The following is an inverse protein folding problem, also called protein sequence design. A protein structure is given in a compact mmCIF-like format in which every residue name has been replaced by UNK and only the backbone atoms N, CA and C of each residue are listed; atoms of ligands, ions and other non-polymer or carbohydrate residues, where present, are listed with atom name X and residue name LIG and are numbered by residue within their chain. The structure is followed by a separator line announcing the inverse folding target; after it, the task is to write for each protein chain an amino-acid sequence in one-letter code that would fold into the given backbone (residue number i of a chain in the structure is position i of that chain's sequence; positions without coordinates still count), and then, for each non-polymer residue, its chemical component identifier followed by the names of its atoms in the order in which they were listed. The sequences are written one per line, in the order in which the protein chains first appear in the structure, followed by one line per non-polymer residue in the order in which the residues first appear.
data_IF_954237668371
#
_entry.id   IF_954237668371
#
_cell.length_a   1.000
_cell.length_b   1.000
_cell.length_c   1.000
_cell.angle_alpha   90.00
_cell.angle_beta   90.00
_cell.angle_gamma   90.00
#
_symmetry.space_group_name_H-M   'P 1'
#
loop_
_entity.id
_entity.type
_entity.pdbx_description
1 polymer ?
#
# COMPACT_ATOMS: atom_id res chain seq x y z
N UNK A 1 32.99 7.33 5.79
CA UNK A 1 32.34 9.11 5.84
C UNK A 1 31.83 9.57 6.58
N UNK A 2 32.77 10.40 7.50
CA UNK A 2 32.42 11.02 8.75
C UNK A 2 30.89 11.51 8.84
N UNK A 3 30.01 11.24 9.80
CA UNK A 3 28.54 12.03 9.95
C UNK A 3 29.11 13.06 10.50
N UNK A 4 28.53 14.36 8.93
CA UNK A 4 29.04 15.80 9.72
C UNK A 4 27.75 16.11 10.96
N UNK A 5 28.30 16.32 12.29
CA UNK A 5 27.41 16.56 13.50
C UNK A 5 26.74 17.83 13.08
N UNK A 6 25.91 17.97 12.88
CA UNK A 6 24.58 19.29 12.81
C UNK A 6 23.89 19.25 14.16
N UNK A 7 24.84 19.96 15.06
CA UNK A 7 24.36 20.02 16.35
C UNK A 7 22.72 21.15 16.32
N UNK A 8 21.67 20.41 15.53
CA UNK A 8 20.32 20.49 15.68
C UNK A 8 19.65 19.77 16.28
N UNK A 9 18.49 19.97 17.12
CA UNK A 9 17.91 19.32 17.68
C UNK A 9 17.35 18.33 17.61
N UNK A 10 16.90 17.19 17.51
CA UNK A 10 16.26 16.01 16.75
C UNK A 10 14.60 16.42 16.90
N UNK A 11 14.22 16.35 15.42
CA UNK A 11 13.11 16.58 14.99
C UNK A 11 11.70 16.01 15.46
N UNK A 12 10.84 16.65 16.24
CA UNK A 12 10.19 16.15 17.01
C UNK A 12 8.58 15.84 16.24
N UNK A 13 7.72 14.69 16.15
CA UNK A 13 7.03 14.40 15.53
C UNK A 13 6.02 13.62 16.45
N UNK A 14 4.70 14.22 15.81
CA UNK A 14 3.27 13.64 16.18
C UNK A 14 2.29 12.61 15.53
N UNK A 15 2.63 12.03 15.81
CA UNK A 15 1.41 10.95 15.18
C UNK A 15 -0.20 11.14 15.33
N UNK A 16 -0.99 10.85 13.93
CA UNK A 16 -1.77 11.22 14.56
C UNK A 16 -3.13 10.12 13.82
N UNK A 17 -3.34 9.27 14.88
CA UNK A 17 -4.31 7.95 14.21
C UNK A 17 -3.07 6.52 14.48
N UNK A 18 -3.10 5.93 15.60
CA UNK A 18 -2.19 5.05 15.56
C UNK A 18 -2.92 3.47 15.43
N UNK A 19 -3.11 3.89 14.42
CA UNK A 19 -3.16 2.34 13.55
C UNK A 19 -2.35 1.70 12.82
N UNK A 20 -2.24 0.29 12.34
CA UNK A 20 -1.01 -0.72 11.54
C UNK A 20 -0.16 0.86 11.16
N UNK A 21 -0.37 1.62 10.23
CA UNK A 21 1.36 2.68 9.91
C UNK A 21 1.14 3.19 10.93
N UNK A 22 0.31 4.11 11.51
CA UNK A 22 0.62 4.87 12.76
C UNK A 22 1.64 4.28 13.67
N UNK A 23 1.24 2.92 14.24
CA UNK A 23 2.15 2.43 14.68
C UNK A 23 3.32 1.93 14.50
N UNK A 24 4.02 1.22 13.14
CA UNK A 24 5.12 0.69 12.56
C UNK A 24 5.74 2.42 12.56
N UNK A 25 5.32 3.70 12.20
CA UNK A 25 6.06 4.64 12.04
C UNK A 25 5.83 4.87 13.36
N UNK A 26 5.70 5.28 14.43
CA UNK A 26 5.51 5.35 15.85
C UNK A 26 7.27 4.62 16.32
N UNK A 27 7.26 3.22 15.90
CA UNK A 27 8.24 2.31 15.98
C UNK A 27 9.30 3.06 15.40
N UNK A 28 9.33 2.67 14.53
CA UNK A 28 10.50 3.46 13.30
C UNK A 28 10.88 4.96 13.66
N UNK A 29 10.23 5.99 14.15
CA UNK A 29 10.90 7.03 13.51
C UNK A 29 12.24 7.47 14.91
N UNK A 30 12.11 6.74 16.04
CA UNK A 30 13.12 6.67 17.36
C UNK A 30 14.77 6.50 16.88
N UNK A 31 14.51 4.87 16.30
CA UNK A 31 15.90 4.43 15.63
C UNK A 31 16.33 5.12 14.22
N UNK A 32 15.70 5.87 14.00
CA UNK A 32 16.27 7.12 12.84
C UNK A 32 16.77 8.09 13.28
N UNK A 33 16.42 8.56 14.26
CA UNK A 33 17.08 10.04 15.22
C UNK A 33 15.52 10.48 15.45
N UNK A 34 14.60 10.55 15.18
CA UNK A 34 13.36 11.32 15.54
C UNK A 34 12.95 11.24 16.69
N UNK A 35 12.55 12.43 17.63
CA UNK A 35 11.27 11.99 18.90
C UNK A 35 10.20 12.13 18.48
N UNK A 36 9.62 10.91 18.97
CA UNK A 36 8.23 10.85 18.72
C UNK A 36 6.83 11.83 19.78
N UNK A 37 6.97 13.01 20.00
CA UNK A 37 6.57 13.98 21.23
C UNK A 37 4.73 13.45 21.66
N UNK A 38 3.88 13.03 20.28
CA UNK A 38 2.46 12.69 20.89
C UNK A 38 2.33 11.71 20.00
N UNK A 39 1.37 10.68 20.38
CA UNK A 39 0.53 9.92 20.22
C UNK A 39 -0.81 10.42 20.41
N UNK A 40 -1.55 11.18 18.98
CA UNK A 40 -2.96 11.52 19.05
C UNK A 40 -4.25 10.70 18.22
N UNK A 41 -5.13 10.36 19.49
CA UNK A 41 -6.13 9.24 19.34
C UNK A 41 -7.60 9.67 19.26
N UNK A 42 -8.48 9.65 18.82
CA UNK A 42 -10.15 9.93 19.29
C UNK A 42 -10.40 9.12 21.10
N UNK A 43 -11.28 9.75 21.41
CA UNK A 43 -11.46 9.77 23.22
C UNK A 43 -11.51 8.39 23.11
N UNK A 44 -12.43 7.03 22.51
CA UNK A 44 -12.45 5.76 22.67
C UNK A 44 -10.58 5.23 21.87
N UNK A 45 -9.90 5.64 21.81
CA UNK A 45 -8.79 4.95 21.05
C UNK A 45 -7.91 4.87 22.20
N UNK A 46 -7.81 6.65 23.01
CA UNK A 46 -7.16 6.64 23.85
C UNK A 46 -6.93 5.67 25.32
N UNK A 47 -8.35 5.41 25.76
CA UNK A 47 -7.84 3.48 26.54
C UNK A 47 -8.05 2.71 25.80
N UNK A 48 -7.20 2.49 24.99
CA UNK A 48 -6.98 1.25 24.21
C UNK A 48 -5.96 1.23 24.82
N UNK A 49 -5.38 -0.42 25.18
CA UNK A 49 -4.34 -1.29 25.55
C UNK A 49 -3.02 -1.14 24.49
N UNK A 50 -3.69 -0.95 23.44
CA UNK A 50 -2.39 -1.06 22.81
C UNK A 50 -1.73 0.29 22.24
N UNK A 51 -2.92 1.12 22.30
CA UNK A 51 -2.45 2.77 22.25
C UNK A 51 -1.52 3.01 22.93
N UNK A 52 -2.31 2.86 24.33
CA UNK A 52 -1.35 3.48 25.37
C UNK A 52 -0.18 2.60 26.06
N UNK A 53 0.02 1.47 25.33
CA UNK A 53 1.08 0.30 25.41
C UNK A 53 2.62 0.97 24.03
N UNK A 54 1.88 1.63 22.80
CA UNK A 54 2.37 2.07 21.91
C UNK A 54 3.22 3.08 22.61
N UNK A 55 2.15 4.38 22.63
CA UNK A 55 2.42 5.57 23.57
C UNK A 55 3.59 5.62 24.87
N UNK A 56 3.47 4.39 25.60
CA UNK A 56 4.90 4.04 26.76
C UNK A 56 6.08 3.47 26.11
N UNK A 57 5.71 2.93 25.37
CA UNK A 57 6.74 2.13 24.62
C UNK A 57 7.77 2.79 23.81
N UNK A 58 7.26 4.02 22.83
CA UNK A 58 8.15 5.32 22.42
C UNK A 58 8.57 6.61 23.19
N UNK A 59 7.69 6.42 24.55
CA UNK A 59 7.91 7.42 25.35
C UNK A 59 7.20 8.99 24.98
N UNK A 60 6.01 8.90 24.22
CA UNK A 60 5.26 9.61 23.65
C UNK A 60 4.04 10.13 24.57
N UNK A 61 3.99 11.49 24.65
CA UNK A 61 2.41 11.79 25.26
C UNK A 61 1.55 11.42 24.70
N UNK A 62 0.14 10.46 24.63
CA UNK A 62 -0.94 10.52 24.52
C UNK A 62 -2.02 11.07 24.92
N UNK A 63 -2.77 11.79 24.03
CA UNK A 63 -3.66 13.07 23.92
C UNK A 63 -4.62 13.01 22.92
N UNK A 64 -5.88 13.54 23.17
CA UNK A 64 -7.19 13.41 22.27
C UNK A 64 -6.75 14.20 21.41
N UNK A 65 -7.43 13.84 20.44
CA UNK A 65 -7.18 14.35 18.67
C UNK A 65 -7.79 15.46 19.07
N UNK A 66 -7.20 17.06 18.60
CA UNK A 66 -8.31 17.83 18.47
C UNK A 66 -8.91 18.81 19.80
N UNK A 67 -8.06 18.24 21.11
CA UNK A 67 -8.47 18.80 22.50
C UNK A 67 -7.14 19.61 22.74
N UNK A 68 -5.82 18.94 22.56
CA UNK A 68 -4.96 19.70 22.76
C UNK A 68 -3.52 20.03 21.83
N UNK A 69 -3.10 21.20 21.65
CA UNK A 69 -2.20 21.24 20.74
C UNK A 69 -1.44 20.47 20.82
N UNK A 70 -0.85 20.26 19.26
CA UNK A 70 0.76 18.94 18.93
C UNK A 70 1.82 19.52 18.77
N UNK A 71 2.78 20.36 19.89
CA UNK A 71 3.37 21.33 19.67
C UNK A 71 4.73 20.39 19.29
N UNK A 72 4.93 19.83 18.07
CA UNK A 72 5.78 19.15 17.60
C UNK A 72 6.38 19.67 16.27
N UNK A 73 7.32 19.50 15.44
CA UNK A 73 8.02 19.78 14.32
C UNK A 73 7.01 19.73 13.22
N UNK A 74 6.80 18.49 13.18
CA UNK A 74 6.44 17.39 12.25
C UNK A 74 4.65 17.04 12.75
N UNK A 75 3.67 17.20 11.97
CA UNK A 75 2.53 16.30 12.49
C UNK A 75 2.34 15.10 11.23
N UNK A 76 2.00 14.05 11.67
CA UNK A 76 1.62 12.70 10.55
C UNK A 76 0.54 12.22 10.72
N UNK A 77 -0.28 12.27 9.68
CA UNK A 77 -2.00 11.95 9.93
C UNK A 77 -1.67 10.92 8.94
N UNK A 78 -2.45 9.60 10.27
CA UNK A 78 -1.94 8.29 9.30
C UNK A 78 -3.73 7.60 9.62
N UNK A 79 -4.77 8.34 9.90
CA UNK A 79 -5.70 7.93 9.57
C UNK A 79 -6.70 7.76 8.83
N UNK A 80 -7.80 6.63 8.57
CA UNK A 80 -8.18 6.69 7.24
C UNK A 80 -8.53 7.50 6.15
N UNK A 81 -8.47 7.42 5.16
CA UNK A 81 -8.48 8.17 3.73
C UNK A 81 -10.01 9.08 4.38
N UNK A 82 -11.14 8.67 4.69
CA UNK A 82 -12.40 9.36 4.39
C UNK A 82 -12.44 10.48 5.90
N UNK A 83 -11.36 10.29 7.02
CA UNK A 83 -11.00 10.91 8.10
C UNK A 83 -10.16 11.97 7.97
N UNK A 84 -9.28 12.26 7.04
CA UNK A 84 -8.22 12.64 6.34
C UNK A 84 -8.75 14.91 6.48
N UNK A 85 -9.50 14.95 5.63
CA UNK A 85 -9.85 16.52 5.79
C UNK A 85 -10.67 16.72 7.12
N UNK A 86 -11.34 15.64 7.60
CA UNK A 86 -12.37 16.30 8.58
C UNK A 86 -10.81 16.47 9.88
N UNK A 87 -9.51 15.70 10.08
CA UNK A 87 -9.12 15.72 11.01
C UNK A 87 -8.05 16.57 10.91
N UNK A 88 -7.82 17.19 9.37
CA UNK A 88 -7.01 18.58 9.50
C UNK A 88 -7.92 19.57 9.45
N UNK A 89 -9.33 20.00 9.49
CA UNK A 89 -9.79 20.92 9.84
C UNK A 89 -10.15 20.99 11.34
N UNK A 90 -10.09 19.83 11.94
CA UNK A 90 -10.13 19.83 14.05
C UNK A 90 -9.00 20.31 14.18
N UNK A 91 -7.81 20.19 13.47
CA UNK A 91 -6.03 20.43 14.01
C UNK A 91 -6.06 22.22 13.28
N UNK A 92 -6.52 22.00 12.70
CA UNK A 92 -6.40 23.56 12.13
C UNK A 92 -6.63 24.75 12.87
N UNK A 93 -7.58 24.35 14.14
CA UNK A 93 -8.56 25.56 15.01
C UNK A 93 -7.27 24.92 16.46
N UNK A 94 -6.41 23.81 16.93
CA UNK A 94 -5.81 23.61 17.87
C UNK A 94 -4.85 24.52 17.95
N UNK A 95 -3.62 25.31 17.37
CA UNK A 95 -2.76 26.00 16.74
C UNK A 95 -1.97 26.54 16.22
N UNK A 96 -1.25 27.67 16.15
CA UNK A 96 -0.23 28.27 14.98
C UNK A 96 0.04 27.06 14.01
N UNK A 97 0.22 27.35 13.21
CA UNK A 97 0.33 26.25 12.24
C UNK A 97 1.63 26.62 11.77
N UNK A 98 2.15 28.13 11.48
CA UNK A 98 3.05 28.64 10.59
C UNK A 98 4.40 28.06 11.32
N UNK A 99 5.06 27.42 9.75
CA UNK A 99 6.40 26.66 9.77
C UNK A 99 6.32 25.52 10.34
N UNK A 100 4.90 24.69 10.83
CA UNK A 100 4.88 23.32 10.72
C UNK A 100 5.16 22.82 9.66
N UNK A 101 5.01 21.29 9.80
CA UNK A 101 5.26 20.21 8.52
C UNK A 101 4.22 19.52 9.03
N UNK A 102 3.14 19.46 7.83
CA UNK A 102 2.36 18.24 8.41
C UNK A 102 1.74 17.29 6.88
N UNK A 103 1.95 16.23 7.35
CA UNK A 103 1.73 14.75 6.51
C UNK A 103 0.48 13.87 6.53
N UNK A 104 0.00 13.45 5.84
CA UNK A 104 -1.34 12.14 5.42
C UNK A 104 -0.31 11.10 4.75
N UNK A 105 -0.69 9.61 4.54
CA UNK A 105 -0.12 8.34 3.87
C UNK A 105 -1.26 8.09 3.53
N UNK A 106 -2.64 8.98 2.65
CA UNK A 106 -3.44 8.57 1.52
C UNK A 106 -2.52 8.05 0.43
N UNK A 107 -2.50 6.98 -0.23
CA UNK A 107 -2.19 6.50 -1.87
C UNK A 107 -3.10 7.61 -2.66
N UNK A 108 -4.01 7.65 -2.33
CA UNK A 108 -5.26 8.80 -3.52
C UNK A 108 -5.77 9.54 -3.43
N UNK A 109 -5.67 10.04 -1.96
CA UNK A 109 -5.81 11.66 -1.43
C UNK A 109 -4.30 12.30 -1.91
N UNK A 110 -4.50 13.69 -2.06
CA UNK A 110 -3.60 14.58 -2.67
C UNK A 110 -3.38 15.30 -1.26
N UNK A 111 -1.91 16.14 -1.24
CA UNK A 111 -1.77 17.22 0.02
C UNK A 111 -2.83 18.57 -0.13
N UNK A 112 -3.64 18.58 -0.80
CA UNK A 112 -5.11 19.73 -1.21
C UNK A 112 -5.70 19.01 -0.36
N UNK A 113 -5.97 18.00 0.79
CA UNK A 113 -6.76 17.28 1.51
C UNK A 113 -6.16 17.66 3.08
N UNK A 114 -5.08 18.48 2.83
CA UNK A 114 -5.03 19.34 4.07
C UNK A 114 -4.77 20.84 3.55
N UNK A 115 -5.35 21.49 2.91
CA UNK A 115 -5.56 22.49 2.84
C UNK A 115 -5.57 23.48 4.09
N UNK A 116 -6.55 23.37 4.80
CA UNK A 116 -7.05 23.90 6.46
C UNK A 116 -6.01 24.05 6.79
N UNK A 117 -4.67 23.05 7.09
CA UNK A 117 -4.20 23.30 7.47
C UNK A 117 -2.65 23.97 6.95
N UNK A 118 -2.83 24.18 5.30
CA UNK A 118 -1.35 24.64 4.76
C UNK A 118 -2.28 26.44 4.63
N UNK A 119 -3.60 26.72 4.35
CA UNK A 119 -4.00 27.92 5.07
C UNK A 119 -3.92 28.64 6.59
N UNK A 120 -3.01 27.94 7.43
CA UNK A 120 -2.79 28.38 8.69
C UNK A 120 -1.45 28.59 8.64
N UNK A 121 -0.52 28.21 7.36
CA UNK A 121 0.72 28.52 7.49
C UNK A 121 1.36 27.14 7.65
N UNK A 122 0.98 25.92 7.66
CA UNK A 122 1.87 24.16 7.42
C UNK A 122 2.58 24.19 6.02
N UNK A 123 3.22 23.88 6.11
CA UNK A 123 4.19 23.02 4.95
C UNK A 123 3.77 21.36 5.10
N UNK A 124 2.86 21.51 3.65
CA UNK A 124 1.86 19.82 3.56
C UNK A 124 2.26 18.86 2.50
N UNK A 125 2.33 17.80 2.98
CA UNK A 125 2.97 16.46 1.86
C UNK A 125 1.64 15.41 2.10
N UNK A 126 1.32 14.54 1.02
CA UNK A 126 1.33 12.91 1.00
C UNK A 126 2.55 12.38 1.10
N UNK A 127 2.78 11.36 1.71
CA UNK A 127 3.58 10.46 1.67
C UNK A 127 3.36 9.17 1.96
N UNK A 128 3.19 8.39 1.29
CA UNK A 128 2.65 7.58 0.89
C UNK A 128 3.86 6.13 0.79
N UNK A 129 3.68 5.05 1.84
CA UNK A 129 4.63 4.16 1.48
C UNK A 129 3.74 3.21 1.26
N UNK A 130 4.36 2.39 -0.16
CA UNK A 130 4.10 0.87 -0.81
C UNK A 130 4.27 0.10 -0.18
N UNK A 131 4.01 -0.39 0.53
CA UNK A 131 3.75 -0.99 1.57
C UNK A 131 2.56 -1.84 2.25
N UNK A 132 2.29 -2.98 2.71
CA UNK A 132 1.34 -3.28 3.47
C UNK A 132 1.48 -3.41 4.91
N UNK A 133 0.53 -2.78 5.60
CA UNK A 133 0.42 -3.26 7.06
C UNK A 133 -1.04 -3.46 7.19
N UNK A 134 -0.43 -5.25 7.67
CA UNK A 134 -2.25 -5.87 8.38
C UNK A 134 -1.85 -6.22 10.27
N UNK A 135 -2.60 -6.41 10.96
CA UNK A 135 -2.38 -6.29 12.06
C UNK A 135 -1.35 -8.01 12.27
N UNK A 136 -0.63 -7.06 13.41
CA UNK A 136 0.75 -7.92 13.99
C UNK A 136 1.99 -7.19 14.17
N UNK A 137 3.07 -7.94 13.80
CA UNK A 137 4.30 -6.93 14.31
C UNK A 137 4.50 -5.90 12.97
N UNK A 138 4.77 -4.76 13.57
CA UNK A 138 4.99 -3.98 12.63
C UNK A 138 6.52 -4.20 11.75
N UNK A 139 5.96 -3.86 10.47
CA UNK A 139 6.51 -4.30 9.44
C UNK A 139 8.13 -3.46 8.94
N UNK A 140 9.35 -4.01 9.18
CA UNK A 140 10.21 -2.88 9.21
C UNK A 140 10.23 -2.07 7.74
N UNK A 141 10.91 -0.77 7.88
CA UNK A 141 10.85 0.48 6.64
C UNK A 141 12.03 0.22 5.90
N UNK A 142 12.59 -0.71 6.19
CA UNK A 142 13.65 -0.61 5.30
C UNK A 142 13.68 -1.22 3.85
N UNK A 143 13.99 -0.27 3.06
CA UNK A 143 13.91 -0.51 1.12
C UNK A 143 12.34 -0.39 1.12
N UNK A 144 11.08 -0.26 2.25
CA UNK A 144 10.02 0.90 1.28
C UNK A 144 10.28 1.62 0.42
N UNK A 145 9.52 1.99 -0.42
CA UNK A 145 9.49 2.80 -1.26
C UNK A 145 8.23 3.95 -0.79
N UNK A 146 8.31 5.22 -1.29
CA UNK A 146 7.39 6.58 -0.72
C UNK A 146 6.91 7.24 -1.65
N UNK A 147 6.10 7.25 -1.85
CA UNK A 147 5.58 7.79 -3.18
C UNK A 147 5.44 9.28 -2.46
N UNK A 148 5.52 10.90 -2.89
CA UNK A 148 5.71 11.82 -2.18
C UNK A 148 5.27 13.23 -3.37
N UNK A 149 4.34 13.80 -3.00
CA UNK A 149 3.77 15.02 -3.51
C UNK A 149 3.34 16.07 -2.08
N UNK A 150 3.55 17.40 -2.91
CA UNK A 150 3.08 18.44 -2.30
C UNK A 150 4.35 19.75 -1.86
N UNK A 151 3.92 20.34 -0.82
CA UNK A 151 5.04 21.65 -1.03
C UNK A 151 6.59 21.14 -0.59
N UNK A 152 7.22 22.40 -1.64
CA UNK A 152 8.59 21.82 -1.78
C UNK A 152 9.80 21.60 0.05
N UNK A 153 9.41 22.40 0.54
CA UNK A 153 9.70 22.42 1.92
C UNK A 153 9.23 21.35 2.74
N UNK A 154 7.68 20.44 2.49
CA UNK A 154 7.70 19.14 3.12
C UNK A 154 7.90 18.02 2.45
N UNK A 155 8.29 18.55 1.28
CA UNK A 155 8.71 16.79 0.33
C UNK A 155 10.28 17.10 0.83
N UNK A 156 10.96 18.02 1.15
CA UNK A 156 12.16 17.79 1.48
C UNK A 156 12.87 17.23 2.77
N UNK A 157 11.71 17.10 3.32
CA UNK A 157 11.45 16.52 5.25
C UNK A 157 11.08 15.33 4.95
N UNK A 158 10.26 15.05 3.96
CA UNK A 158 9.67 13.37 3.69
C UNK A 158 10.98 12.68 3.44
N UNK A 159 11.55 13.54 2.44
CA UNK A 159 12.78 12.68 1.75
C UNK A 159 13.55 12.73 2.27
N UNK A 160 14.39 13.19 3.43
CA UNK A 160 15.04 13.06 4.70
C UNK A 160 14.79 11.74 5.30
N UNK A 161 13.21 12.18 5.92
CA UNK A 161 12.85 11.03 7.08
C UNK A 161 12.68 9.41 5.97
N UNK A 162 12.06 9.61 4.89
CA UNK A 162 12.50 8.07 4.79
C UNK A 162 13.24 7.63 4.68
N UNK A 163 14.98 8.54 3.86
CA UNK A 163 16.55 8.06 3.50
C UNK A 163 16.42 7.40 5.34
N UNK A 164 16.39 8.33 6.01
CA UNK A 164 16.80 7.26 7.35
C UNK A 164 16.42 6.54 8.01
N UNK A 165 14.91 6.16 7.92
CA UNK A 165 14.35 4.80 7.28
C UNK A 165 15.33 3.35 6.62
N UNK A 166 16.15 4.24 5.60
CA UNK A 166 16.39 3.35 4.32
C UNK A 166 15.68 2.98 3.47
N UNK A 167 14.23 3.74 3.54
CA UNK A 167 13.57 4.07 2.10
C UNK A 167 14.19 4.77 0.92
N UNK A 168 13.13 4.49 -0.14
CA UNK A 168 13.59 5.58 -1.75
C UNK A 168 11.86 6.08 -1.58
N UNK A 169 12.45 7.43 -1.72
CA UNK A 169 10.82 8.21 -2.23
C UNK A 169 11.25 8.21 -3.21
N UNK A 170 9.59 8.37 -4.23
CA UNK A 170 9.55 8.75 -5.42
C UNK A 170 8.52 9.83 -5.71
N UNK A 171 8.92 10.85 -6.69
CA UNK A 171 7.99 11.79 -6.79
C UNK A 171 7.00 11.50 -7.76
N UNK A 172 5.72 11.82 -7.32
CA UNK A 172 4.47 11.47 -7.63
C UNK A 172 3.77 12.80 -8.44
N UNK A 173 2.99 12.69 -9.41
CA UNK A 173 1.97 14.08 -9.57
C UNK A 173 0.75 14.29 -8.96
N UNK A 174 0.21 14.94 -8.48
CA UNK A 174 -1.00 14.70 -7.60
C UNK A 174 -2.60 14.38 -8.74
N UNK A 175 -2.17 14.87 -9.96
CA UNK A 175 -3.37 13.96 -10.99
C UNK A 175 -3.03 12.63 -11.21
N UNK A 176 -1.96 11.96 -10.84
CA UNK A 176 -1.87 10.55 -11.03
C UNK A 176 -2.17 10.00 -9.86
N UNK A 177 -2.39 10.11 -9.02
CA UNK A 177 -2.38 9.50 -7.59
C UNK A 177 -3.48 8.76 -7.38
N UNK A 178 -4.66 8.62 -7.62
CA UNK A 178 -5.56 7.48 -7.72
C UNK A 178 -4.61 6.44 -8.87
N UNK A 179 -4.22 6.70 -9.62
CA UNK A 179 -4.05 5.47 -10.64
C UNK A 179 -2.43 4.99 -9.96
N UNK A 180 -1.73 5.74 -9.32
CA UNK A 180 -0.84 5.32 -8.78
C UNK A 180 -1.28 4.27 -7.43
N UNK A 181 -2.16 4.83 -6.92
CA UNK A 181 -3.09 3.82 -5.69
C UNK A 181 -3.61 2.40 -6.55
N UNK A 182 -4.22 2.85 -7.80
CA UNK A 182 -4.50 1.12 -8.67
C UNK A 182 -3.56 0.48 -9.18
N UNK A 183 -2.33 1.22 -8.86
CA UNK A 183 -0.88 0.53 -9.20
C UNK A 183 -0.71 -0.42 -7.72
N UNK A 184 -0.89 -0.08 -6.61
CA UNK A 184 -0.70 -0.59 -5.38
C UNK A 184 -1.59 -1.51 -5.08
N UNK A 185 -2.75 -1.62 -5.79
CA UNK A 185 -3.95 -2.30 -5.41
C UNK A 185 -4.01 -3.58 -6.51
N UNK A 186 -3.04 -3.42 -7.58
CA UNK A 186 -2.58 -5.09 -8.21
C UNK A 186 -1.18 -5.06 -7.53
N UNK A 187 -0.77 -4.68 -7.46
CA UNK A 187 0.68 -5.35 -6.60
C UNK A 187 0.57 -5.99 -5.05
N UNK A 188 -1.15 -5.86 -4.26
CA UNK A 188 -0.94 -6.16 -3.44
C UNK A 188 -2.70 -6.16 -3.25
N UNK A 189 -3.79 -6.23 -2.80
CA UNK A 189 -5.09 -6.57 -2.61
C UNK A 189 -5.63 -7.86 -3.44
N UNK A 190 -5.34 -7.59 -4.56
CA UNK A 190 -5.97 -8.32 -5.77
C UNK A 190 -4.41 -9.53 -6.13
N UNK A 191 -3.23 -9.95 -6.15
CA UNK A 191 -2.85 -10.44 -5.62
C UNK A 191 -2.60 -11.79 -4.60
N UNK A 192 -3.87 -11.30 -3.39
CA UNK A 192 -4.55 -11.64 -2.19
C UNK A 192 -5.89 -12.42 -2.88
N UNK A 193 -6.57 -11.51 -3.86
CA UNK A 193 -7.51 -12.30 -4.45
C UNK A 193 -7.55 -13.53 -5.20
N UNK A 194 -6.50 -13.30 -5.96
CA UNK A 194 -5.62 -14.11 -7.62
C UNK A 194 -5.44 -15.14 -6.74
N UNK A 195 -4.72 -14.90 -4.96
CA UNK A 195 -4.33 -16.30 -4.37
C UNK A 195 -5.65 -17.14 -3.67
N UNK A 196 -6.82 -16.69 -3.14
CA UNK A 196 -8.34 -17.12 -3.20
C UNK A 196 -8.81 -17.42 -3.73
N UNK A 197 -8.48 -17.52 -5.59
CA UNK A 197 -8.86 -17.54 -6.56
C UNK A 197 -8.17 -19.19 -6.75
N UNK A 198 -6.61 -19.17 -6.93
CA UNK A 198 -6.01 -20.56 -6.79
C UNK A 198 -6.62 -21.85 -5.47
N UNK A 199 -6.69 -21.16 -4.65
CA UNK A 199 -7.29 -22.14 -3.41
C UNK A 199 -8.81 -22.67 -3.95
N UNK A 200 -9.55 -21.80 -4.39
CA UNK A 200 -10.92 -22.31 -4.67
C UNK A 200 -10.47 -23.43 -6.43
N UNK A 201 -9.95 -23.05 -6.97
CA UNK A 201 -9.56 -23.88 -8.54
C UNK A 201 -8.69 -25.24 -7.78
N UNK A 202 -8.14 -25.04 -6.94
CA UNK A 202 -7.32 -26.25 -6.18
C UNK A 202 -8.49 -27.02 -5.48
N UNK A 203 -9.28 -26.69 -4.68
CA UNK A 203 -10.55 -27.22 -3.86
C UNK A 203 -11.39 -28.02 -4.93
N UNK A 204 -11.51 -27.25 -6.01
CA UNK A 204 -12.25 -27.99 -6.81
C UNK A 204 -11.64 -29.22 -8.08
N UNK A 205 -10.45 -29.06 -7.72
CA UNK A 205 -9.54 -29.96 -8.61
C UNK A 205 -9.65 -31.53 -7.57
N UNK A 206 -9.64 -31.19 -5.88
CA UNK A 206 -9.66 -31.88 -5.25
C UNK A 206 -8.54 -32.10 -4.84
N UNK A 207 -7.69 -30.96 -4.07
CA UNK A 207 -6.41 -30.89 -3.68
C UNK A 207 -7.04 -30.74 -2.12
N UNK A 208 -6.60 -31.50 -0.72
CA UNK A 208 -6.45 -30.80 0.08
C UNK A 208 -6.52 -29.72 0.35
N UNK A 209 -6.86 -28.96 1.53
CA UNK A 209 -6.67 -27.61 1.82
C UNK A 209 -5.15 -27.26 2.36
N UNK A 210 -4.63 -28.32 3.18
CA UNK A 210 -3.69 -28.34 3.83
C UNK A 210 -2.26 -28.19 2.55
N UNK A 211 -2.56 -28.82 1.90
CA UNK A 211 -1.75 -29.07 0.49
C UNK A 211 -1.67 -27.99 -0.15
N UNK A 212 -2.88 -27.09 -0.27
CA UNK A 212 -2.74 -25.99 -1.25
C UNK A 212 -1.50 -25.42 -1.35
N UNK A 213 -1.00 -24.56 0.40
CA UNK A 213 -0.29 -23.80 -0.32
C UNK A 213 1.19 -24.40 -0.26
N UNK A 214 1.33 -25.40 0.20
CA UNK A 214 2.74 -26.78 -0.23
C UNK A 214 3.27 -26.39 -1.48
N UNK A 215 1.92 -26.63 -2.63
CA UNK A 215 1.46 -26.83 -3.72
C UNK A 215 1.92 -25.72 -4.62
N UNK A 216 1.13 -24.66 -4.04
CA UNK A 216 1.05 -23.07 -4.88
C UNK A 216 2.63 -21.87 -4.25
N UNK A 217 3.26 -22.41 -3.28
CA UNK A 217 3.97 -21.36 -3.21
C UNK A 217 5.10 -21.42 -3.71
N UNK A 218 5.81 -22.64 -3.93
CA UNK A 218 7.47 -23.10 -4.72
C UNK A 218 6.64 -22.70 -5.81
N UNK A 219 5.54 -22.91 -6.50
CA UNK A 219 5.63 -21.86 -8.69
C UNK A 219 5.49 -20.79 -8.20
N UNK A 220 4.69 -19.84 -7.15
CA UNK A 220 4.27 -18.55 -7.25
C UNK A 220 5.50 -17.72 -7.26
N UNK A 221 6.62 -18.37 -5.89
CA UNK A 221 8.36 -18.07 -5.51
C UNK A 221 8.88 -17.93 -6.82
N UNK A 222 9.14 -19.00 -7.43
CA UNK A 222 10.09 -19.25 -9.19
C UNK A 222 9.23 -18.12 -9.95
N UNK A 223 7.77 -17.70 -10.10
CA UNK A 223 7.40 -16.95 -10.94
C UNK A 223 7.60 -15.73 -10.78
N UNK A 224 7.50 -15.24 -9.31
CA UNK A 224 8.50 -14.13 -8.97
C UNK A 224 9.76 -13.92 -9.10
N UNK A 225 10.57 -14.62 -8.81
CA UNK A 225 12.28 -15.19 -9.15
C UNK A 225 12.41 -14.70 -10.81
N UNK A 226 11.46 -15.46 -11.48
CA UNK A 226 11.44 -15.62 -13.20
C UNK A 226 11.44 -14.07 -13.65
N UNK A 227 10.44 -13.23 -13.23
CA UNK A 227 9.97 -12.45 -13.45
C UNK A 227 11.16 -11.23 -13.13
N UNK A 228 11.37 -11.28 -11.86
CA UNK A 228 12.82 -10.22 -11.24
C UNK A 228 14.09 -10.40 -11.90
N UNK A 229 14.69 -11.90 -12.37
CA UNK A 229 15.53 -12.47 -13.06
C UNK A 229 15.42 -11.73 -14.91
N UNK A 230 14.80 -11.77 -15.49
CA UNK A 230 14.28 -11.47 -16.81
C UNK A 230 13.21 -10.63 -16.80
N UNK A 231 12.48 -10.18 -18.02
CA UNK A 231 11.66 -9.10 -18.66
C UNK A 231 10.07 -10.22 -18.66
N UNK A 232 9.11 -9.76 -18.74
CA UNK A 232 7.35 -10.14 -18.36
C UNK A 232 7.26 -10.96 -19.45
N UNK A 233 8.22 -10.93 -20.73
CA UNK A 233 7.83 -11.74 -22.20
C UNK A 233 8.66 -13.23 -21.66
N UNK A 234 9.35 -13.13 -21.33
CA UNK A 234 10.81 -14.12 -21.20
C UNK A 234 10.57 -14.94 -19.75
N UNK A 235 9.78 -14.42 -18.94
CA UNK A 235 9.13 -15.07 -17.98
C UNK A 235 7.57 -15.56 -17.81
N UNK A 236 7.21 -15.33 -19.03
CA UNK A 236 5.90 -15.60 -19.66
C UNK A 236 5.77 -17.17 -20.20
N UNK A 237 5.45 -18.15 -19.27
CA UNK A 237 5.19 -19.32 -19.33
C UNK A 237 3.94 -20.35 -19.55
N UNK A 238 4.10 -21.35 -19.91
CA UNK A 238 2.52 -22.47 -20.14
C UNK A 238 1.82 -22.35 -21.51
N UNK A 239 0.44 -22.86 -21.38
CA UNK A 239 0.25 -22.93 -22.74
C UNK A 239 -0.27 -21.79 -23.16
N UNK A 240 -0.62 -20.68 -22.80
CA UNK A 240 -0.68 -19.62 -23.45
C UNK A 240 0.14 -18.74 -24.56
N UNK A 241 1.83 -18.67 -23.87
CA UNK A 241 2.52 -18.13 -24.77
C UNK A 241 3.12 -19.36 -26.09
N UNK A 242 2.40 -20.35 -25.87
CA UNK A 242 2.77 -21.47 -26.56
C UNK A 242 1.69 -21.32 -27.83
N UNK A 243 0.52 -20.81 -27.69
CA UNK A 243 -0.84 -21.23 -28.20
C UNK A 243 -1.57 -22.38 -28.42
N UNK A 244 -1.42 -22.74 -27.54
CA UNK A 244 -1.98 -24.43 -27.09
C UNK A 244 -3.30 -24.23 -26.85
N UNK A 245 -4.20 -23.95 -27.93
CA UNK A 245 -5.92 -23.51 -27.55
C UNK A 245 -6.73 -24.85 -27.35
N UNK A 246 -5.96 -25.65 -27.42
CA UNK A 246 -7.05 -27.04 -27.18
C UNK A 246 -6.64 -26.88 -25.51
N UNK A 247 -5.66 -27.15 -24.82
CA UNK A 247 -5.27 -26.78 -23.22
C UNK A 247 -6.27 -26.27 -22.68
N UNK A 248 -6.05 -24.74 -23.21
CA UNK A 248 -6.90 -23.39 -22.74
C UNK A 248 -8.28 -23.77 -23.03
N UNK A 249 -8.66 -23.96 -23.97
CA UNK A 249 -10.04 -24.63 -23.82
C UNK A 249 -10.47 -25.75 -22.75
N UNK A 250 -9.62 -27.03 -22.79
CA UNK A 250 -10.07 -27.42 -21.60
C UNK A 250 -10.24 -26.83 -20.12
N UNK A 251 -9.30 -26.03 -20.54
CA UNK A 251 -9.18 -25.39 -19.07
C UNK A 251 -10.36 -24.60 -18.76
N UNK A 252 -10.69 -24.08 -19.71
CA UNK A 252 -12.04 -23.10 -19.52
C UNK A 252 -13.51 -24.30 -19.30
N UNK A 253 -13.39 -25.03 -20.04
CA UNK A 253 -14.58 -26.06 -19.81
C UNK A 253 -14.82 -26.40 -18.50
N UNK A 254 -13.68 -26.98 -17.76
CA UNK A 254 -13.57 -27.51 -16.41
C UNK A 254 -13.43 -26.63 -15.77
N UNK A 255 -13.67 -25.09 -15.45
CA UNK A 255 -13.92 -24.19 -15.09
C UNK A 255 -15.40 -23.41 -14.81
N UNK A 256 -15.78 -24.53 -15.87
CA UNK A 256 -17.27 -23.82 -15.75
C UNK A 256 -17.84 -24.31 -13.88
N UNK A 257 -17.23 -24.84 -13.90
CA UNK A 257 -17.61 -25.64 -11.93
C UNK A 257 -17.42 -24.51 -11.26
N UNK A 258 -16.44 -23.67 -11.16
CA UNK A 258 -16.12 -22.36 -10.64
C UNK A 258 -16.51 -21.29 -11.39
N UNK A 259 -17.67 -20.74 -12.11
CA UNK A 259 -17.73 -19.36 -12.53
C UNK A 259 -16.95 -18.26 -12.17
N UNK A 260 -16.37 -17.73 -10.94
CA UNK A 260 -15.76 -16.54 -10.61
C UNK A 260 -14.69 -17.04 -11.09
N UNK A 261 -13.98 -17.95 -10.97
CA UNK A 261 -12.68 -18.17 -11.09
C UNK A 261 -12.31 -18.12 -12.67
N UNK A 262 -13.52 -18.60 -13.27
CA UNK A 262 -13.55 -18.77 -14.86
C UNK A 262 -13.60 -17.44 -15.19
N UNK A 263 -14.23 -16.40 -14.86
CA UNK A 263 -14.02 -15.16 -14.86
C UNK A 263 -12.86 -14.64 -14.92
N UNK A 264 -12.03 -14.74 -14.06
CA UNK A 264 -10.66 -14.37 -13.61
C UNK A 264 -10.08 -14.38 -14.62
N UNK A 265 -9.82 -16.24 -14.62
CA UNK A 265 -8.80 -16.56 -15.47
C UNK A 265 -9.04 -15.88 -17.25
N UNK A 266 -10.54 -15.87 -17.92
CA UNK A 266 -10.14 -15.31 -19.08
C UNK A 266 -10.50 -13.77 -18.91
N UNK A 267 -9.87 -12.50 -17.87
CA UNK A 267 -9.77 -11.67 -18.08
C UNK A 267 -8.19 -11.20 -18.06
N UNK A 268 -7.18 -12.02 -17.17
CA UNK A 268 -5.90 -12.63 -16.95
C UNK A 268 -5.61 -13.00 -18.36
N UNK A 269 -6.10 -14.33 -18.75
CA UNK A 269 -5.66 -14.15 -20.29
C UNK A 269 -5.95 -13.54 -21.71
N UNK A 270 -6.95 -12.79 -21.06
CA UNK A 270 -7.18 -11.00 -22.47
C UNK A 270 -6.17 -10.24 -21.94
N UNK A 271 -5.60 -10.27 -20.68
CA UNK A 271 -4.59 -9.22 -20.68
C UNK A 271 -3.41 -9.34 -21.07
N UNK A 272 -2.81 -10.91 -20.99
CA UNK A 272 -1.94 -11.23 -21.12
C UNK A 272 -1.82 -11.47 -23.12
N UNK A 273 -3.09 -11.78 -23.66
CA UNK A 273 -2.64 -11.49 -25.07
C UNK A 273 -2.68 -10.17 -25.78
N UNK A 274 -2.84 -9.31 -24.78
CA UNK A 274 -2.80 -7.57 -25.26
C UNK A 274 -1.26 -7.32 -25.14
N UNK A 275 -0.56 -7.82 -23.71
CA UNK A 275 0.40 -6.97 -23.55
C UNK A 275 1.56 -8.14 -23.21
N UNK A 276 1.48 -9.73 -23.64
CA UNK A 276 2.56 -10.13 -23.87
C UNK A 276 2.90 -11.22 -25.22
N UNK A 277 3.97 -11.94 -25.55
CA UNK A 277 3.94 -12.87 -26.78
C UNK A 277 3.07 -13.90 -26.24
N UNK A 278 1.98 -14.15 -27.41
CA UNK A 278 1.71 -15.16 -27.63
C UNK A 278 1.39 -15.67 -29.02
N UNK A 279 1.76 -16.65 -28.95
CA UNK A 279 1.58 -17.51 -30.81
C UNK A 279 -0.02 -18.25 -30.88
N UNK A 280 -0.57 -18.12 -31.78
CA UNK A 280 -1.88 -18.34 -32.10
C UNK A 280 -2.49 -17.92 -31.80
N UNK A 281 -2.34 -16.24 -31.78
CA UNK A 281 -3.39 -15.15 -31.05
C UNK A 281 -4.59 -15.45 -31.60
N UNK A 282 -5.09 -15.18 -32.83
CA UNK A 282 -6.57 -14.80 -33.05
C UNK A 282 -7.36 -16.35 -32.76
N UNK A 283 -6.90 -17.10 -32.93
CA UNK A 283 -7.13 -18.57 -32.17
C UNK A 283 -7.63 -18.58 -30.91
N UNK A 284 -6.61 -17.85 -30.11
CA UNK A 284 -6.72 -17.83 -28.32
C UNK A 284 -7.87 -16.76 -27.92
N UNK A 285 -7.87 -15.58 -28.43
CA UNK A 285 -8.47 -14.80 -28.78
C UNK A 285 -10.24 -15.20 -29.07
N UNK A 286 -10.76 -15.74 -30.35
CA UNK A 286 -12.04 -16.71 -30.12
C UNK A 286 -12.42 -17.27 -28.86
N UNK A 287 -11.09 -18.48 -28.51
CA UNK A 287 -11.69 -18.78 -27.69
C UNK A 287 -11.88 -18.53 -26.29
N UNK A 288 -11.43 -17.51 -25.77
CA UNK A 288 -11.51 -16.87 -24.76
C UNK A 288 -12.97 -15.91 -24.95
N UNK A 289 -13.13 -14.93 -25.97
CA UNK A 289 -14.71 -14.73 -26.26
C UNK A 289 -15.77 -15.74 -26.40
N UNK A 290 -15.61 -16.75 -26.86
CA UNK A 290 -17.03 -17.50 -26.76
C UNK A 290 -17.48 -17.88 -24.88
N UNK A 291 -16.43 -18.12 -24.52
CA UNK A 291 -16.16 -18.44 -23.04
C UNK A 291 -16.70 -17.17 -22.43
N UNK A 292 -16.49 -15.98 -22.58
CA UNK A 292 -17.51 -14.84 -21.75
C UNK A 292 -18.71 -14.53 -22.25
N UNK A 293 -19.17 -15.31 -23.19
CA UNK A 293 -20.64 -14.99 -23.67
C UNK A 293 -21.90 -15.72 -22.86
N UNK A 294 -21.16 -16.57 -21.79
CA UNK A 294 -21.85 -17.99 -21.66
C UNK A 294 -22.42 -17.50 -19.96
N UNK A 295 -21.95 -16.48 -19.72
CA UNK A 295 -22.10 -15.74 -18.13
C UNK A 295 -23.33 -14.38 -18.08
N UNK A 296 -24.24 -14.29 -18.22
CA UNK A 296 -25.38 -14.17 -18.30
C UNK A 296 -26.32 -14.71 -18.04
N UNK A 297 -26.76 -15.55 -16.97
CA UNK A 297 -27.29 -16.04 -15.91
C UNK A 297 -28.37 -15.02 -14.95
N UNK A 298 -29.42 -14.74 -15.57
CA UNK A 298 -30.46 -13.76 -14.90
C UNK A 298 -30.53 -14.10 -13.36
#
# INVERSE_FOLDING_TARGET
MPKQSHSSRPLTVSIVGPGNLGTALALTLPSAGYVVKFIAARAKGITSRETTGLARRVKARLVTLGKEPLDSDLVWITVPDDAIAATALRLARTQDWQGKIVFHSSGALTSDDLAPLREQGAKVASVHPGMTFVRGPAPQMLGVAFAVEGDPAATRVAKRIVADFGGTTYAINKRNKVLYHAFGSFASPLVIALMASLERVAKAAGIEPDDVKAMMLPLLRQTLRNYLQHDAASAFSGPLPRGDVATVRRHLEELKAVPQERAVYVALASAALKNLPVKNRRAMERELKHSGKSGHVR
#
